data_IF_600904702869
#
_entry.id   IF_600904702869
#
_cell.length_a   1.000
_cell.length_b   1.000
_cell.length_c   1.000
_cell.angle_alpha   90.00
_cell.angle_beta   90.00
_cell.angle_gamma   90.00
#
_symmetry.space_group_name_H-M   'P 1'
#
loop_
_entity.id
_entity.type
_entity.pdbx_description
1 polymer ?
#
# COMPACT_ATOMS: atom_id res chain seq x y z
N UNK A 1 31.98 18.09 57.44
CA UNK A 1 32.64 19.38 56.42
C UNK A 1 34.12 18.77 56.02
N UNK A 2 34.30 18.98 54.49
CA UNK A 2 35.48 18.74 53.62
C UNK A 2 36.06 17.49 53.97
N UNK A 3 36.82 16.49 52.64
CA UNK A 3 37.42 17.13 51.39
C UNK A 3 37.39 16.18 50.98
N UNK A 4 37.44 15.61 49.49
CA UNK A 4 37.80 15.52 48.35
C UNK A 4 39.34 14.80 48.37
N UNK A 5 39.55 13.42 47.84
CA UNK A 5 40.08 12.98 46.67
C UNK A 5 41.45 13.32 47.01
N UNK A 6 42.12 11.75 46.96
CA UNK A 6 43.85 11.62 47.14
C UNK A 6 43.71 10.10 46.34
N UNK A 7 44.49 9.45 45.11
CA UNK A 7 46.23 10.16 44.56
C UNK A 7 46.53 9.17 43.48
N UNK A 8 46.43 9.87 42.12
CA UNK A 8 47.58 9.73 41.66
C UNK A 8 47.73 9.39 40.64
N UNK A 9 48.61 9.28 39.16
CA UNK A 9 49.92 10.14 38.96
C UNK A 9 50.49 10.33 37.60
N UNK A 10 51.05 11.02 36.93
CA UNK A 10 51.74 10.75 35.76
C UNK A 10 51.23 11.05 34.55
N UNK A 11 52.41 11.55 33.53
CA UNK A 11 52.99 12.69 33.50
C UNK A 11 52.37 13.62 31.85
N UNK A 12 53.52 14.51 32.69
CA UNK A 12 53.68 15.51 31.62
C UNK A 12 54.70 15.40 30.42
N UNK A 13 54.22 16.01 29.65
CA UNK A 13 55.30 16.51 28.37
C UNK A 13 54.06 17.52 27.61
N UNK A 14 54.61 18.59 27.43
CA UNK A 14 53.69 19.64 25.96
C UNK A 14 55.33 20.04 25.79
N UNK A 15 54.88 20.79 24.68
CA UNK A 15 55.96 21.06 23.75
C UNK A 15 56.31 20.08 21.85
N UNK A 16 56.13 20.63 21.03
CA UNK A 16 55.56 21.86 20.03
C UNK A 16 55.47 21.62 18.72
N UNK A 17 54.44 22.43 17.85
CA UNK A 17 54.43 22.54 16.59
C UNK A 17 53.89 22.37 15.46
N UNK A 18 53.21 22.70 14.51
CA UNK A 18 52.57 22.83 13.08
C UNK A 18 52.35 21.58 12.52
N UNK A 19 50.65 21.63 12.23
CA UNK A 19 50.02 21.41 11.54
C UNK A 19 50.01 20.10 10.57
N UNK A 20 49.31 18.58 10.96
CA UNK A 20 49.16 17.70 9.92
C UNK A 20 47.61 17.01 10.32
N UNK A 21 46.58 18.15 9.97
CA UNK A 21 45.07 18.03 10.43
C UNK A 21 44.88 16.68 9.45
N UNK A 22 44.92 15.54 9.84
CA UNK A 22 44.81 14.01 9.48
C UNK A 22 42.91 13.76 9.38
N UNK A 23 42.28 13.04 8.13
CA UNK A 23 41.13 12.91 7.74
C UNK A 23 40.51 12.53 8.97
N UNK A 24 39.21 13.61 9.37
CA UNK A 24 37.97 12.74 10.10
C UNK A 24 37.32 11.63 9.99
N UNK A 25 37.72 11.10 11.09
CA UNK A 25 37.45 9.35 11.11
C UNK A 25 36.18 9.63 12.30
N UNK A 26 35.48 10.34 12.37
CA UNK A 26 34.08 10.91 13.20
C UNK A 26 33.15 11.14 12.33
N UNK A 27 33.64 11.43 10.92
CA UNK A 27 32.35 11.56 10.13
C UNK A 27 31.70 10.19 9.41
N UNK A 28 32.13 8.90 9.37
CA UNK A 28 31.63 7.96 8.76
C UNK A 28 30.83 7.18 9.60
N UNK A 29 31.43 6.90 11.29
CA UNK A 29 30.57 6.52 12.56
C UNK A 29 29.13 7.39 12.27
N UNK A 30 28.77 8.48 12.03
CA UNK A 30 28.06 9.58 12.43
C UNK A 30 26.62 8.44 11.03
N UNK A 31 27.21 8.59 9.67
CA UNK A 31 26.38 8.38 8.79
C UNK A 31 25.89 6.90 8.52
N UNK A 32 26.63 6.07 9.11
CA UNK A 32 26.16 4.32 9.32
C UNK A 32 24.81 4.03 10.41
N UNK A 33 25.20 4.82 11.27
CA UNK A 33 24.42 4.61 12.59
C UNK A 33 22.67 5.30 11.85
N UNK A 34 22.92 6.18 11.13
CA UNK A 34 21.63 7.29 10.06
C UNK A 34 20.90 6.40 9.46
N UNK A 35 21.83 5.56 8.48
CA UNK A 35 21.37 4.43 7.89
C UNK A 35 20.71 3.30 8.23
N UNK A 36 21.52 3.04 9.45
CA UNK A 36 21.15 1.55 9.91
C UNK A 36 19.23 2.01 10.69
N UNK A 37 18.92 2.47 11.51
CA UNK A 37 17.56 2.98 12.15
C UNK A 37 16.75 4.13 10.98
N UNK A 38 17.22 3.83 9.13
CA UNK A 38 16.58 4.33 8.30
C UNK A 38 15.72 2.70 7.69
N UNK A 39 16.58 2.11 7.27
CA UNK A 39 16.64 0.83 7.21
C UNK A 39 15.58 0.32 8.06
N UNK A 40 16.15 -0.15 9.08
CA UNK A 40 15.02 -1.20 10.39
C UNK A 40 13.43 -0.51 10.32
N UNK A 41 13.76 0.50 10.26
CA UNK A 41 11.98 1.58 9.99
C UNK A 41 11.36 0.94 8.68
N UNK A 42 12.01 0.99 7.74
CA UNK A 42 11.30 0.53 6.37
C UNK A 42 10.78 -0.82 6.20
N UNK A 43 11.85 -1.39 6.70
CA UNK A 43 11.63 -3.22 6.70
C UNK A 43 10.34 -3.78 7.72
N UNK A 44 10.55 -2.96 8.98
CA UNK A 44 9.63 -3.05 9.87
C UNK A 44 7.94 -2.90 9.55
N UNK A 45 8.19 -1.61 8.63
CA UNK A 45 6.66 -1.59 7.94
C UNK A 45 6.27 -2.28 7.11
N UNK A 46 6.93 -2.37 5.95
CA UNK A 46 6.96 -3.31 4.53
C UNK A 46 6.26 -4.74 5.47
N UNK A 47 7.44 -5.11 6.41
CA UNK A 47 7.07 -6.44 7.10
C UNK A 47 6.06 -6.70 7.95
N UNK A 48 5.32 -5.86 8.51
CA UNK A 48 4.04 -5.06 9.62
C UNK A 48 2.65 -5.76 7.99
N UNK A 49 2.57 -4.50 6.89
CA UNK A 49 1.44 -4.63 6.21
C UNK A 49 1.75 -6.02 5.63
N UNK A 50 2.74 -6.71 5.05
CA UNK A 50 2.69 -7.92 4.45
C UNK A 50 2.56 -8.79 5.33
N UNK A 51 2.56 -9.05 6.54
CA UNK A 51 2.21 -10.16 7.61
C UNK A 51 0.19 -9.56 7.97
N UNK A 52 0.54 -8.63 7.57
CA UNK A 52 -1.54 -8.56 7.67
C UNK A 52 -2.33 -9.53 6.08
N UNK A 53 -1.40 -9.09 5.46
CA UNK A 53 -1.81 -9.51 3.65
C UNK A 53 -1.58 -10.95 4.12
N UNK A 54 -0.41 -11.30 4.44
CA UNK A 54 -0.41 -13.30 4.19
C UNK A 54 -1.38 -13.49 5.39
N UNK A 55 -1.45 -12.74 6.73
CA UNK A 55 -2.73 -13.67 7.31
C UNK A 55 -3.86 -13.72 6.82
N UNK A 56 -4.43 -12.58 6.15
CA UNK A 56 -5.70 -12.60 5.26
C UNK A 56 -5.80 -13.38 3.93
N UNK A 57 -4.67 -13.34 3.50
CA UNK A 57 -4.48 -14.71 2.16
C UNK A 57 -4.14 -16.15 2.66
N UNK A 58 -3.64 -16.54 3.84
CA UNK A 58 -3.22 -17.84 4.56
C UNK A 58 -4.21 -17.96 5.42
N UNK A 59 -4.58 -17.20 5.79
CA UNK A 59 -5.82 -17.54 6.42
C UNK A 59 -7.36 -18.66 5.99
N UNK A 60 -7.48 -19.67 5.56
CA UNK A 60 -8.11 -20.55 4.79
C UNK A 60 -9.73 -19.68 5.68
N UNK A 61 -10.39 -19.02 4.41
CA UNK A 61 -11.21 -18.85 4.46
C UNK A 61 -12.85 -19.93 5.03
N UNK A 62 -13.15 -20.00 6.18
CA UNK A 62 -14.12 -20.21 6.67
C UNK A 62 -15.18 -21.41 5.61
N UNK A 63 -15.87 -20.78 4.70
CA UNK A 63 -16.41 -20.94 3.95
C UNK A 63 -15.93 -21.60 2.36
N UNK A 64 -14.41 -22.00 2.14
CA UNK A 64 -13.70 -22.17 1.33
C UNK A 64 -13.59 -21.29 -0.16
N UNK A 65 -14.18 -19.85 0.18
CA UNK A 65 -13.71 -18.94 -0.43
C UNK A 65 -12.27 -18.76 -1.17
N UNK A 66 -12.15 -18.51 -2.60
CA UNK A 66 -11.05 -18.35 -3.41
C UNK A 66 -10.64 -16.50 -3.18
N UNK A 67 -9.89 -16.52 -2.19
CA UNK A 67 -9.05 -15.05 -1.78
C UNK A 67 -8.37 -14.66 -3.11
N UNK A 68 -8.86 -13.38 -3.77
CA UNK A 68 -8.33 -12.52 -4.40
C UNK A 68 -7.21 -11.27 -4.16
N UNK A 69 -6.01 -10.95 -4.22
CA UNK A 69 -5.93 -9.75 -3.54
C UNK A 69 -4.96 -8.94 -4.76
N UNK A 70 -4.34 -9.74 -6.07
CA UNK A 70 -3.77 -9.28 -6.99
C UNK A 70 -5.04 -9.73 -8.52
N UNK A 71 -4.04 -8.94 -9.81
CA UNK A 71 -4.79 -8.86 -11.36
C UNK A 71 -4.78 -10.16 -11.61
N UNK A 72 -3.54 -11.38 -11.45
CA UNK A 72 -3.56 -12.15 -12.32
C UNK A 72 -4.41 -13.45 -11.58
N UNK A 73 -4.27 -13.25 -10.28
CA UNK A 73 -5.43 -14.27 -9.83
C UNK A 73 -7.53 -13.31 -10.01
N UNK A 74 -7.21 -12.34 -9.49
CA UNK A 74 -8.08 -11.55 -10.25
C UNK A 74 -8.74 -12.53 -11.64
N UNK A 75 -7.94 -12.37 -13.03
CA UNK A 75 -8.29 -12.56 -14.24
C UNK A 75 -8.13 -14.28 -14.12
N UNK A 76 -7.82 -15.02 -13.50
CA UNK A 76 -7.70 -16.58 -13.20
C UNK A 76 -9.26 -17.05 -12.81
N UNK A 77 -9.78 -16.54 -11.35
CA UNK A 77 -11.18 -16.73 -10.88
C UNK A 77 -12.10 -15.83 -11.27
N UNK A 78 -12.04 -14.78 -12.43
CA UNK A 78 -13.50 -13.57 -12.27
C UNK A 78 -13.03 -13.25 -13.85
N UNK A 79 -14.36 -13.58 -14.29
CA UNK A 79 -14.21 -12.63 -15.56
C UNK A 79 -15.21 -10.86 -14.92
N UNK A 80 -14.22 -9.99 -15.03
CA UNK A 80 -14.94 -8.61 -14.85
C UNK A 80 -15.12 -7.34 -15.86
N UNK A 81 -15.85 -6.46 -16.04
CA UNK A 81 -17.02 -5.59 -17.22
C UNK A 81 -16.74 -4.71 -16.00
N UNK A 82 -16.78 -3.20 -17.29
CA UNK A 82 -17.46 -2.01 -16.97
C UNK A 82 -18.84 -2.17 -17.20
N UNK A 83 -19.51 -1.79 -16.41
CA UNK A 83 -20.97 -1.92 -16.95
C UNK A 83 -21.84 -0.75 -17.11
N UNK A 84 -21.20 0.36 -16.40
CA UNK A 84 -21.47 1.62 -16.38
C UNK A 84 -20.70 3.06 -15.51
N UNK A 85 -20.33 4.12 -16.09
CA UNK A 85 -20.57 4.83 -15.47
C UNK A 85 -21.31 6.05 -15.13
N UNK A 86 -21.32 6.17 -14.07
CA UNK A 86 -22.52 7.23 -13.74
C UNK A 86 -22.72 8.23 -12.59
N UNK A 87 -22.88 9.67 -13.38
CA UNK A 87 -22.60 10.96 -12.60
C UNK A 87 -23.56 10.50 -10.79
N UNK A 88 -22.88 11.05 -9.92
CA UNK A 88 -22.85 11.44 -8.84
C UNK A 88 -22.79 12.74 -7.88
N UNK A 89 -23.63 13.41 -7.96
CA UNK A 89 -23.44 14.71 -7.56
C UNK A 89 -22.74 15.66 -8.71
N UNK A 90 -22.07 16.54 -8.49
CA UNK A 90 -21.84 17.62 -9.71
C UNK A 90 -20.12 17.16 -9.59
N UNK A 91 -19.22 16.55 -9.08
CA UNK A 91 -18.17 16.46 -8.67
C UNK A 91 -17.58 14.73 -8.67
N UNK A 92 -18.92 14.21 -8.48
CA UNK A 92 -18.60 12.49 -8.66
C UNK A 92 -18.72 11.76 -9.76
N UNK A 93 -18.72 10.50 -9.03
CA UNK A 93 -19.10 9.57 -9.91
C UNK A 93 -19.87 7.88 -9.15
N UNK A 94 -19.93 7.34 -9.44
CA UNK A 94 -19.93 5.86 -9.23
C UNK A 94 -20.22 4.74 -10.93
N UNK A 95 -19.23 4.11 -10.60
CA UNK A 95 -18.69 3.22 -11.42
C UNK A 95 -19.21 1.48 -11.23
N UNK A 96 -20.30 0.98 -12.17
CA UNK A 96 -21.01 -0.10 -11.83
C UNK A 96 -19.55 -0.95 -12.43
N UNK A 97 -19.23 -2.03 -11.95
CA UNK A 97 -18.33 -3.65 -12.57
C UNK A 97 -19.10 -4.29 -12.38
N UNK A 98 -19.52 -5.30 -13.59
CA UNK A 98 -19.69 -6.73 -13.28
C UNK A 98 -19.04 -7.78 -12.58
N UNK A 99 -19.24 -8.82 -12.18
CA UNK A 99 -18.07 -10.17 -11.99
C UNK A 99 -18.84 -11.40 -12.15
N UNK A 100 -18.28 -12.25 -12.53
CA UNK A 100 -19.07 -13.64 -12.70
C UNK A 100 -17.91 -14.68 -12.55
N UNK A 101 -18.09 -15.39 -11.66
CA UNK A 101 -17.73 -16.41 -10.86
C UNK A 101 -18.26 -17.82 -11.82
N UNK A 102 -16.93 -18.48 -11.93
CA UNK A 102 -17.18 -20.00 -13.00
C UNK A 102 -17.27 -20.96 -11.95
N UNK A 103 -16.22 -20.40 -10.50
CA UNK A 103 -15.67 -21.91 -9.72
C UNK A 103 -17.07 -22.05 -9.38
N UNK A 104 -16.50 -23.33 -8.35
CA UNK A 104 -17.64 -23.99 -7.51
C UNK A 104 -17.82 -23.10 -6.08
N UNK A 105 -17.05 -22.54 -5.68
CA UNK A 105 -16.29 -21.79 -4.31
C UNK A 105 -16.88 -20.07 -4.22
N UNK A 106 -16.93 -19.26 -3.58
CA UNK A 106 -17.11 -17.85 -3.77
C UNK A 106 -15.80 -18.11 -3.94
N UNK A 107 -15.63 -16.63 -4.64
CA UNK A 107 -14.25 -15.67 -5.05
C UNK A 107 -14.76 -14.49 -4.17
N UNK A 108 -13.73 -14.23 -3.27
CA UNK A 108 -13.71 -13.06 -2.25
C UNK A 108 -12.60 -12.22 -2.89
N UNK A 109 -12.76 -10.76 -3.35
CA UNK A 109 -11.62 -9.82 -3.71
C UNK A 109 -11.45 -9.69 -2.35
N UNK A 110 -10.48 -8.89 -1.98
CA UNK A 110 -9.90 -8.29 -1.13
C UNK A 110 -9.04 -6.70 -1.04
N UNK A 111 -8.88 -5.94 -0.08
CA UNK A 111 -8.00 -5.12 -0.25
C UNK A 111 -8.29 -3.79 -1.06
N UNK A 112 -9.78 -3.55 -1.45
CA UNK A 112 -10.37 -2.84 -2.54
C UNK A 112 -9.79 -1.48 -2.30
N UNK A 113 -9.56 -0.95 -1.20
CA UNK A 113 -9.51 0.51 -0.83
C UNK A 113 -8.36 0.82 -0.80
N UNK A 114 -7.17 -0.47 -1.23
CA UNK A 114 -5.61 0.03 -1.26
C UNK A 114 -5.06 0.50 -2.15
N UNK A 115 -4.51 1.35 -2.07
CA UNK A 115 -3.97 2.44 -3.47
C UNK A 115 -3.85 1.45 -4.60
N UNK A 116 -4.61 1.73 -5.45
CA UNK A 116 -3.97 1.28 -6.75
C UNK A 116 -4.55 -0.26 -7.42
N UNK A 117 -5.31 -0.95 -6.16
CA UNK A 117 -6.34 -1.94 -6.71
C UNK A 117 -7.53 -1.41 -7.24
N UNK A 118 -8.14 -0.29 -6.66
CA UNK A 118 -9.09 0.25 -7.55
C UNK A 118 -9.23 1.64 -7.80
N UNK A 119 -9.19 2.07 -9.23
CA UNK A 119 -8.53 3.43 -9.39
C UNK A 119 -9.07 4.39 -10.93
N UNK A 120 -9.78 5.32 -11.19
CA UNK A 120 -10.31 6.16 -12.37
C UNK A 120 -9.19 6.52 -12.83
N UNK A 121 -8.93 6.37 -14.27
CA UNK A 121 -7.69 7.50 -14.82
C UNK A 121 -8.72 8.34 -15.53
N UNK A 122 -8.47 9.38 -15.29
CA UNK A 122 -8.94 10.33 -16.06
C UNK A 122 -8.51 10.82 -17.75
N UNK A 123 -8.94 12.00 -18.52
CA UNK A 123 -8.64 12.02 -20.23
C UNK A 123 -7.47 12.83 -20.42
N UNK A 124 -6.72 13.24 -18.93
CA UNK A 124 -5.04 13.75 -18.60
C UNK A 124 -4.31 13.28 -18.73
N UNK A 125 -4.96 11.43 -18.18
CA UNK A 125 -3.84 10.29 -17.61
C UNK A 125 -3.57 10.43 -15.40
N UNK A 126 -4.14 11.11 -14.74
CA UNK A 126 -4.17 11.27 -13.53
C UNK A 126 -5.18 10.06 -12.82
N UNK A 127 -5.11 9.70 -11.63
CA UNK A 127 -5.82 8.87 -10.69
C UNK A 127 -6.10 8.87 -9.83
N UNK A 128 -7.75 8.38 -9.90
CA UNK A 128 -8.32 9.26 -8.72
C UNK A 128 -8.90 7.99 -8.20
N UNK A 129 -8.46 7.57 -6.84
CA UNK A 129 -8.76 6.46 -5.40
C UNK A 129 -10.14 6.63 -5.64
N UNK A 130 -11.13 5.32 -4.97
CA UNK A 130 -12.13 5.40 -4.38
C UNK A 130 -12.72 6.31 -3.74
N UNK A 131 -13.59 7.16 -3.42
CA UNK A 131 -13.48 8.12 -2.60
C UNK A 131 -13.57 8.08 -1.30
N UNK A 132 -13.41 8.17 -0.55
CA UNK A 132 -13.42 8.50 1.20
C UNK A 132 -14.70 8.43 1.89
N UNK A 133 -15.45 9.26 1.11
CA UNK A 133 -16.53 9.57 1.39
C UNK A 133 -17.62 8.51 0.26
N UNK A 134 -18.41 7.68 0.65
CA UNK A 134 -18.92 6.31 0.07
C UNK A 134 -18.85 4.94 1.01
N UNK A 135 -20.23 4.21 0.54
CA UNK A 135 -20.26 2.99 0.76
C UNK A 135 -19.28 1.87 0.28
N UNK A 136 -18.58 2.51 -0.16
CA UNK A 136 -16.99 1.45 -0.70
C UNK A 136 -16.66 0.32 -0.20
N UNK A 137 -16.80 -0.77 -0.28
CA UNK A 137 -16.15 -1.82 0.39
C UNK A 137 -14.94 -2.27 0.34
N UNK A 138 -14.86 -2.70 1.29
CA UNK A 138 -12.72 -3.28 1.58
C UNK A 138 -12.83 -4.44 0.99
N UNK A 139 -14.03 -4.97 0.97
CA UNK A 139 -13.86 -6.61 0.02
C UNK A 139 -15.28 -7.08 -0.42
N UNK A 140 -15.20 -7.49 -1.72
CA UNK A 140 -16.41 -8.00 -2.74
C UNK A 140 -16.57 -9.28 -2.75
N UNK A 141 -17.43 -9.92 -1.94
CA UNK A 141 -17.50 -11.69 -2.17
C UNK A 141 -18.60 -11.85 -3.36
N UNK A 142 -18.09 -12.40 -4.30
CA UNK A 142 -18.37 -13.08 -5.96
C UNK A 142 -19.10 -14.29 -5.52
N UNK A 143 -20.23 -15.00 -5.12
CA UNK A 143 -20.62 -15.96 -4.82
C UNK A 143 -20.68 -17.37 -6.18
N UNK A 144 -20.59 -18.33 -5.82
CA UNK A 144 -20.17 -19.32 -6.45
C UNK A 144 -21.37 -19.53 -7.39
N UNK A 145 -20.74 -20.31 -8.93
CA UNK A 145 -22.03 -20.45 -9.99
C UNK A 145 -22.57 -18.92 -10.46
N UNK A 146 -22.26 -17.74 -10.23
CA UNK A 146 -22.78 -16.50 -9.91
C UNK A 146 -22.30 -15.51 -10.31
N UNK A 147 -23.33 -14.24 -10.94
CA UNK A 147 -22.50 -13.16 -10.82
C UNK A 147 -22.89 -12.20 -10.24
N UNK A 148 -22.31 -10.64 -9.75
CA UNK A 148 -22.59 -9.71 -9.08
C UNK A 148 -22.00 -8.62 -9.43
N UNK A 149 -23.29 -7.77 -9.35
CA UNK A 149 -22.53 -6.18 -9.41
C UNK A 149 -22.21 -5.47 -8.45
N UNK A 150 -21.16 -4.44 -8.20
CA UNK A 150 -21.02 -3.97 -7.72
C UNK A 150 -20.49 -2.26 -8.23
N UNK A 151 -20.99 -1.43 -7.46
CA UNK A 151 -20.57 -0.16 -7.63
C UNK A 151 -19.27 0.28 -6.75
N UNK A 152 -18.23 1.26 -7.48
CA UNK A 152 -17.58 1.83 -6.66
C UNK A 152 -17.77 3.79 -6.86
N UNK A 153 -17.45 4.55 -5.59
CA UNK A 153 -17.44 5.65 -5.88
C UNK A 153 -16.34 6.38 -5.62
N UNK A 154 -16.61 7.40 -6.79
CA UNK A 154 -14.79 8.03 -7.25
C UNK A 154 -15.42 9.56 -6.89
N UNK A 155 -14.60 10.75 -6.54
CA UNK A 155 -14.64 11.56 -6.31
C UNK A 155 -14.54 12.50 -7.45
N UNK A 156 -14.94 12.05 -8.69
CA UNK A 156 -14.18 12.49 -10.04
C UNK A 156 -15.69 12.31 -11.05
N UNK A 157 -15.86 13.50 -11.60
CA UNK A 157 -17.00 13.51 -12.65
C UNK A 157 -17.11 12.50 -13.75
N UNK A 158 -18.43 12.11 -13.60
CA UNK A 158 -18.44 10.96 -14.83
C UNK A 158 -17.82 10.89 -16.25
N UNK A 159 -17.98 12.02 -16.65
CA UNK A 159 -17.32 12.53 -18.08
C UNK A 159 -16.53 13.04 -18.11
N UNK A 160 -15.29 12.71 -16.97
CA UNK A 160 -14.01 12.49 -16.90
C UNK A 160 -13.24 11.36 -17.23
N UNK A 161 -14.19 10.22 -16.57
CA UNK A 161 -13.56 8.83 -16.65
C UNK A 161 -13.32 8.63 -17.78
N UNK A 162 -11.67 8.32 -18.49
CA UNK A 162 -11.25 7.29 -19.28
C UNK A 162 -11.63 6.34 -19.56
N UNK A 163 -11.01 6.03 -18.54
CA UNK A 163 -10.72 4.12 -18.37
C UNK A 163 -11.01 3.89 -16.63
N UNK A 164 -10.90 2.58 -15.89
CA UNK A 164 -10.80 1.92 -14.96
C UNK A 164 -9.69 1.23 -14.56
N UNK A 165 -9.42 0.95 -13.90
CA UNK A 165 -8.19 -0.05 -13.20
C UNK A 165 -8.84 -0.99 -12.34
N UNK A 166 -8.72 -2.38 -12.01
CA UNK A 166 -8.89 -3.30 -10.98
C UNK A 166 -7.56 -3.84 -10.73
N UNK A 167 -6.81 -3.64 -9.61
CA UNK A 167 -5.92 -4.47 -9.39
C UNK A 167 -4.31 -4.71 -10.80
N UNK A 168 -4.65 -3.95 -11.79
CA UNK A 168 -3.50 -3.82 -12.73
C UNK A 168 -4.15 -3.98 -13.76
N UNK A 169 -5.88 -4.23 -13.67
CA UNK A 169 -6.19 -4.79 -15.14
C UNK A 169 -7.15 -3.72 -15.70
N UNK A 170 -6.69 -3.16 -16.88
CA UNK A 170 -7.50 -2.29 -17.50
C UNK A 170 -9.37 -2.59 -18.23
N UNK A 171 -9.98 -1.49 -17.62
CA UNK A 171 -11.70 -2.14 -17.82
C UNK A 171 -11.63 -0.28 -18.97
N UNK A 172 -11.72 -0.77 -20.36
CA UNK A 172 -12.04 0.55 -21.25
C UNK A 172 -13.47 0.61 -21.45
N UNK A 173 -13.72 1.85 -21.24
CA UNK A 173 -15.35 2.13 -21.51
C UNK A 173 -15.84 1.97 -23.30
#
# INVERSE_FOLDING_TARGET
>A
MKKLLVISLLALSSFSHAEETKENTVTDATKSVVSGIVKFGKDLMEGADEGVDEGRKTGQSQDGAIIVDNGADLEKNLSVELLSVNKEGDNGSYIELGFKNANDNPVRIINLKDSENIIAIDADGYATNLARAGDNPMDVTIPSKAGRKQRFHFDIPAESVKEVRIMGKVLSL
#
